data_IF_238752942340
#
_entry.id   IF_238752942340
#
_cell.length_a   1.000
_cell.length_b   1.000
_cell.length_c   1.000
_cell.angle_alpha   90.00
_cell.angle_beta   90.00
_cell.angle_gamma   90.00
#
_symmetry.space_group_name_H-M   'P 1'
#
loop_
_entity.id
_entity.type
_entity.pdbx_description
1 polymer ?
#
# COMPACT_ATOMS: atom_id res chain seq x y z
N UNK A 1 -36.02 33.80 -12.45
CA UNK A 1 -34.81 33.14 -11.88
C UNK A 1 -33.16 33.13 -12.19
N UNK A 2 -32.53 33.54 -10.92
CA UNK A 2 -31.57 33.64 -11.22
C UNK A 2 -30.60 31.98 -11.08
N UNK A 3 -29.79 32.26 -12.40
CA UNK A 3 -28.89 31.02 -12.52
C UNK A 3 -27.65 31.22 -12.13
N UNK A 4 -27.68 30.49 -10.89
CA UNK A 4 -26.68 30.34 -9.33
C UNK A 4 -25.19 30.24 -10.28
N UNK A 5 -24.12 31.31 -10.64
CA UNK A 5 -22.78 31.31 -11.24
C UNK A 5 -22.65 30.41 -10.43
N UNK A 6 -22.00 28.66 -10.84
CA UNK A 6 -21.17 28.02 -9.81
C UNK A 6 -20.13 27.97 -10.07
N UNK A 7 -19.06 28.26 -8.85
CA UNK A 7 -17.29 28.58 -9.04
C UNK A 7 -16.93 27.38 -9.31
N UNK A 8 -15.73 27.76 -10.17
CA UNK A 8 -14.65 27.42 -10.81
C UNK A 8 -14.20 25.86 -10.33
N UNK A 9 -14.28 26.13 -8.62
CA UNK A 9 -13.18 25.48 -7.67
C UNK A 9 -14.07 24.40 -7.14
N UNK A 10 -15.79 24.45 -7.14
CA UNK A 10 -16.54 23.51 -6.48
C UNK A 10 -16.69 22.32 -7.78
N UNK A 11 -16.48 22.80 -8.62
CA UNK A 11 -16.54 21.67 -10.42
C UNK A 11 -15.21 20.72 -9.79
N UNK A 12 -13.71 21.60 -9.77
CA UNK A 12 -12.79 20.77 -9.26
C UNK A 12 -12.70 19.82 -8.66
N UNK A 13 -13.58 20.17 -7.48
CA UNK A 13 -13.19 19.54 -5.62
C UNK A 13 -13.95 18.55 -6.16
N UNK A 14 -15.29 18.26 -7.13
CA UNK A 14 -16.12 17.48 -7.09
C UNK A 14 -15.74 16.31 -8.02
N UNK A 15 -14.92 16.79 -8.98
CA UNK A 15 -13.85 15.80 -9.65
C UNK A 15 -13.14 15.14 -9.25
N UNK A 16 -12.39 15.90 -8.54
CA UNK A 16 -10.88 15.32 -7.32
C UNK A 16 -11.53 14.01 -6.83
N UNK A 17 -12.57 14.86 -5.89
CA UNK A 17 -13.28 13.79 -5.26
C UNK A 17 -13.76 12.64 -5.75
N UNK A 18 -14.69 12.54 -6.87
CA UNK A 18 -15.18 11.54 -8.00
C UNK A 18 -14.24 10.53 -8.12
N UNK A 19 -12.85 11.69 -8.69
CA UNK A 19 -11.43 10.18 -9.11
C UNK A 19 -11.10 9.76 -7.68
N UNK A 20 -10.79 10.17 -6.76
CA UNK A 20 -10.37 9.64 -5.86
C UNK A 20 -11.28 8.45 -4.85
N UNK A 21 -12.68 8.49 -5.44
CA UNK A 21 -13.31 7.42 -5.13
C UNK A 21 -13.68 6.49 -6.29
N UNK A 22 -13.26 6.63 -7.48
CA UNK A 22 -12.94 5.88 -8.40
C UNK A 22 -12.33 4.73 -8.45
N UNK A 23 -10.98 5.44 -8.38
CA UNK A 23 -9.42 4.98 -8.17
C UNK A 23 -9.49 3.58 -6.78
N UNK A 24 -10.59 3.74 -6.21
CA UNK A 24 -10.01 2.78 -4.55
C UNK A 24 -11.10 1.12 -5.12
N UNK A 25 -11.82 1.35 -6.78
CA UNK A 25 -12.48 0.10 -7.33
C UNK A 25 -11.40 -0.44 -7.78
N UNK A 26 -10.48 0.12 -8.33
CA UNK A 26 -9.24 -0.97 -8.60
C UNK A 26 -8.49 -2.29 -7.52
N UNK A 27 -8.86 -3.24 -7.72
CA UNK A 27 -8.64 -4.16 -6.67
C UNK A 27 -7.22 -4.46 -6.43
N UNK A 28 -6.22 -4.01 -6.91
CA UNK A 28 -5.26 -3.99 -7.29
C UNK A 28 -4.14 -3.28 -5.79
N UNK A 29 -3.45 -4.23 -5.33
CA UNK A 29 -2.99 -3.87 -3.47
C UNK A 29 -4.13 -3.65 -2.25
N UNK A 30 -5.65 -4.67 -2.76
CA UNK A 30 -6.19 -4.49 -1.52
C UNK A 30 -6.06 -6.06 -1.01
N UNK A 31 -5.10 -6.92 -1.52
CA UNK A 31 -5.20 -8.76 -1.34
C UNK A 31 -3.97 -8.37 -0.66
N UNK A 32 -3.68 -8.23 0.52
CA UNK A 32 -2.64 -8.18 1.19
C UNK A 32 -1.86 -9.99 2.19
N UNK A 33 -1.90 -10.74 0.85
CA UNK A 33 -1.59 -12.15 1.37
C UNK A 33 0.06 -12.23 1.80
N UNK A 34 0.68 -13.14 2.71
CA UNK A 34 1.45 -13.83 3.37
C UNK A 34 1.40 -15.10 2.47
N UNK A 35 2.80 -16.02 1.63
CA UNK A 35 2.52 -17.30 1.52
C UNK A 35 3.45 -17.29 2.61
N UNK A 36 3.73 -18.95 2.80
CA UNK A 36 4.32 -19.90 3.66
C UNK A 36 5.85 -19.31 3.87
N UNK A 37 6.26 -18.88 5.03
CA UNK A 37 8.14 -18.75 4.69
C UNK A 37 8.60 -20.08 4.88
N UNK A 38 9.82 -20.03 3.91
CA UNK A 38 9.90 -21.21 3.06
C UNK A 38 11.52 -21.33 4.34
N UNK A 39 12.36 -20.66 4.07
CA UNK A 39 13.49 -20.89 4.97
C UNK A 39 13.83 -19.60 5.40
N UNK A 40 14.52 -19.38 6.58
CA UNK A 40 15.41 -18.16 7.19
C UNK A 40 16.69 -18.60 7.02
N UNK A 41 17.93 -17.57 7.14
CA UNK A 41 19.03 -17.45 7.21
C UNK A 41 19.29 -18.38 8.89
N UNK A 42 20.54 -18.82 8.97
CA UNK A 42 20.82 -18.88 9.83
C UNK A 42 21.38 -17.43 10.73
N UNK A 43 20.87 -17.15 11.29
CA UNK A 43 21.15 -16.12 12.63
C UNK A 43 22.00 -15.87 12.93
N UNK A 44 22.90 -15.13 12.79
CA UNK A 44 24.46 -15.45 13.98
C UNK A 44 24.10 -14.87 15.46
N UNK A 45 23.05 -14.37 16.07
CA UNK A 45 22.63 -13.84 17.18
C UNK A 45 20.95 -13.28 16.84
N UNK A 46 20.53 -13.23 17.84
CA UNK A 46 18.66 -12.88 17.88
C UNK A 46 18.82 -11.07 17.76
N UNK A 47 19.32 -10.48 17.72
CA UNK A 47 19.95 -8.88 17.91
C UNK A 47 20.04 -8.87 16.44
N UNK A 48 20.76 -9.68 15.61
CA UNK A 48 20.74 -9.34 13.93
C UNK A 48 19.77 -10.38 13.37
N UNK A 49 18.90 -10.90 13.72
CA UNK A 49 17.93 -11.40 13.52
C UNK A 49 16.42 -10.46 13.90
N UNK A 50 16.72 -9.48 15.06
CA UNK A 50 15.54 -8.49 15.36
C UNK A 50 15.65 -6.96 14.34
N UNK A 51 17.39 -6.87 14.14
CA UNK A 51 17.88 -5.76 13.19
C UNK A 51 17.23 -6.01 11.60
N UNK A 52 17.72 -7.33 11.10
CA UNK A 52 16.90 -7.96 10.21
C UNK A 52 15.97 -7.64 10.07
N UNK A 53 14.28 -7.85 10.63
CA UNK A 53 12.93 -8.21 10.79
C UNK A 53 12.36 -6.73 10.56
N UNK A 54 12.91 -5.89 12.04
CA UNK A 54 12.51 -3.92 11.37
C UNK A 54 12.79 -3.36 10.74
N UNK A 55 14.52 -3.66 9.43
CA UNK A 55 14.42 -3.33 8.54
C UNK A 55 14.07 -3.87 6.86
N UNK A 56 13.87 -5.04 7.11
CA UNK A 56 14.00 -6.04 5.82
C UNK A 56 12.79 -6.33 5.77
N UNK A 57 11.97 -7.32 6.83
CA UNK A 57 11.09 -7.88 6.47
C UNK A 57 9.58 -7.75 5.62
N UNK A 58 9.31 -6.30 6.19
CA UNK A 58 7.99 -5.99 5.39
C UNK A 58 8.21 -6.09 4.00
N UNK A 59 9.36 -5.68 3.21
CA UNK A 59 9.48 -5.98 1.74
C UNK A 59 10.18 -7.14 1.00
N UNK A 60 11.44 -7.72 1.61
CA UNK A 60 11.77 -8.69 1.54
C UNK A 60 11.52 -10.29 2.08
N UNK A 61 10.56 -10.62 2.85
CA UNK A 61 10.05 -11.79 3.71
C UNK A 61 8.63 -11.87 3.00
N UNK A 62 8.23 -13.36 3.74
CA UNK A 62 6.59 -13.68 3.53
C UNK A 62 6.19 -13.11 4.82
N UNK A 63 6.78 -12.59 5.46
CA UNK A 63 6.26 -11.77 6.57
C UNK A 63 5.57 -10.60 6.66
N UNK A 64 5.54 -9.75 5.94
CA UNK A 64 5.14 -8.49 5.38
C UNK A 64 4.04 -7.98 6.60
N UNK A 65 4.11 -6.91 7.15
CA UNK A 65 3.06 -6.50 8.08
C UNK A 65 2.52 -4.83 7.46
N UNK A 66 1.27 -5.46 6.85
CA UNK A 66 0.81 -4.82 5.79
C UNK A 66 0.01 -3.38 6.72
N UNK A 67 0.49 -2.32 6.33
CA UNK A 67 0.22 -0.86 7.28
C UNK A 67 -1.57 -0.70 6.90
N UNK A 68 -2.18 0.24 7.54
CA UNK A 68 -4.00 0.74 6.97
C UNK A 68 -3.66 1.45 6.11
N UNK A 69 -2.37 2.19 5.66
CA UNK A 69 -2.51 2.82 4.25
C UNK A 69 -2.48 1.93 3.23
N UNK A 70 -1.55 0.73 3.09
CA UNK A 70 -1.40 0.07 1.64
C UNK A 70 -3.06 -0.29 1.22
N UNK A 71 -3.93 -0.19 2.58
CA UNK A 71 -5.71 -0.50 1.65
C UNK A 71 -5.94 0.10 0.89
N UNK A 72 -5.47 1.38 0.84
CA UNK A 72 -6.08 2.98 0.07
C UNK A 72 -4.92 2.90 -1.02
N UNK A 73 -5.70 3.43 -2.33
CA UNK A 73 -5.15 3.42 -3.67
C UNK A 73 -4.75 5.53 -3.48
N UNK A 74 -3.84 5.64 -3.88
CA UNK A 74 -3.18 5.15 -5.22
C UNK A 74 -1.83 4.69 -4.26
N UNK A 75 -1.50 4.65 -2.75
CA UNK A 75 -0.86 3.99 -2.11
C UNK A 75 -0.57 2.47 -2.09
N UNK A 76 -1.77 1.95 -1.53
CA UNK A 76 -2.00 0.40 -1.50
C UNK A 76 -1.31 -0.27 -3.14
N UNK A 77 -0.87 0.29 -4.19
CA UNK A 77 -0.53 -0.02 -5.72
C UNK A 77 1.02 0.35 -5.59
N UNK A 78 1.24 1.38 -4.29
CA UNK A 78 2.51 1.31 -4.30
C UNK A 78 3.31 0.47 -3.98
N UNK A 79 3.11 0.35 -2.41
CA UNK A 79 3.14 -0.42 -1.31
C UNK A 79 3.36 -2.21 -1.91
N UNK A 80 2.08 -2.14 -2.42
CA UNK A 80 1.99 -3.72 -3.47
C UNK A 80 2.97 -4.06 -4.40
N UNK A 81 3.16 -3.16 -5.33
CA UNK A 81 4.28 -3.17 -6.53
C UNK A 81 5.55 -3.62 -5.40
N UNK A 82 6.05 -2.38 -4.57
CA UNK A 82 7.40 -2.75 -3.96
C UNK A 82 7.71 -3.85 -3.14
N UNK A 83 6.61 -4.41 -2.13
CA UNK A 83 6.82 -5.60 -1.77
C UNK A 83 6.78 -7.07 -2.64
N UNK A 84 6.19 -6.89 -3.82
CA UNK A 84 6.47 -7.91 -4.88
C UNK A 84 7.73 -8.16 -5.56
N UNK A 85 8.21 -7.00 -5.34
CA UNK A 85 9.71 -6.51 -6.22
C UNK A 85 10.47 -6.75 -5.53
N UNK A 86 10.23 -6.54 -3.98
CA UNK A 86 11.45 -7.07 -2.72
C UNK A 86 11.29 -8.57 -2.54
N UNK A 87 10.25 -9.51 -2.93
CA UNK A 87 10.70 -10.85 -2.94
C UNK A 87 11.07 -11.45 -3.99
N UNK A 88 11.80 -11.28 -5.15
CA UNK A 88 12.32 -11.41 -6.37
C UNK A 88 13.79 -11.92 -5.74
#
# INVERSE_FOLDING_TARGET
MAKQKQSPWKRILIILAAVIVIIQLVPFGHNHSNPPVQQEPNWDNPQTRALVQRACFDCHSNETVWPWYSNVAPVSWLVQKDVIDGRR
#
